data_IF_853625502305
#
_entry.id   IF_853625502305
#
_cell.length_a   1.000
_cell.length_b   1.000
_cell.length_c   1.000
_cell.angle_alpha   90.00
_cell.angle_beta   90.00
_cell.angle_gamma   90.00
#
_symmetry.space_group_name_H-M   'P 1'
#
loop_
_entity.id
_entity.type
_entity.pdbx_description
1 polymer ?
#
# COMPACT_ATOMS: atom_id res chain seq x y z
N UNK A 1 10.54 3.82 0.01
CA UNK A 1 11.08 4.96 0.98
C UNK A 1 11.34 4.49 1.94
N UNK A 2 12.39 4.51 3.01
CA UNK A 2 12.14 3.72 4.22
C UNK A 2 11.07 4.72 5.52
N UNK A 3 10.32 4.05 6.19
CA UNK A 3 9.34 4.37 7.12
C UNK A 3 9.51 3.87 8.46
N UNK A 4 8.82 4.83 9.73
CA UNK A 4 8.85 4.18 11.02
C UNK A 4 7.28 4.16 11.04
N UNK A 5 6.71 3.17 12.09
CA UNK A 5 5.62 2.97 12.77
C UNK A 5 5.36 1.82 13.95
N UNK A 6 4.39 2.66 14.40
CA UNK A 6 4.57 1.67 15.85
C UNK A 6 3.89 0.20 15.61
N UNK A 7 5.00 -0.72 16.50
CA UNK A 7 4.04 -2.65 16.32
C UNK A 7 4.53 -3.57 16.95
N UNK A 8 4.51 -4.31 16.72
CA UNK A 8 4.59 -5.93 17.46
C UNK A 8 5.96 -6.49 17.25
N UNK A 9 6.76 -7.26 18.43
CA UNK A 9 7.85 -7.53 17.63
C UNK A 9 7.38 -9.06 18.22
N UNK A 10 8.31 -10.08 17.34
CA UNK A 10 8.30 -11.83 17.23
C UNK A 10 7.91 -12.00 18.73
N UNK A 11 7.96 -11.56 19.97
CA UNK A 11 8.27 -11.65 21.22
C UNK A 11 7.02 -11.37 21.97
N UNK A 12 5.62 -10.17 21.06
CA UNK A 12 4.59 -9.65 21.51
C UNK A 12 4.42 -8.24 21.88
N UNK A 13 6.25 -7.75 22.29
CA UNK A 13 5.59 -6.80 22.71
C UNK A 13 5.67 -5.43 21.83
N UNK A 14 5.17 -4.40 22.36
CA UNK A 14 4.71 -2.84 21.50
C UNK A 14 6.41 -2.33 21.31
N UNK A 15 6.74 -2.26 20.06
CA UNK A 15 7.65 -1.66 19.35
C UNK A 15 7.70 -0.36 18.54
N UNK A 16 8.93 0.61 18.29
CA UNK A 16 8.74 0.90 16.84
C UNK A 16 9.64 0.37 15.78
N UNK A 17 8.79 -0.36 14.61
CA UNK A 17 9.33 -0.65 13.39
C UNK A 17 9.91 0.25 12.40
N UNK A 18 11.35 0.03 12.02
CA UNK A 18 11.88 0.69 10.67
C UNK A 18 11.66 -0.72 9.14
N UNK A 19 11.01 0.17 8.07
CA UNK A 19 11.02 -0.59 6.92
C UNK A 19 12.09 0.20 6.20
N UNK A 20 12.87 -0.55 5.28
CA UNK A 20 13.55 -0.05 4.30
C UNK A 20 12.98 0.43 2.96
N UNK A 21 11.68 0.08 2.34
CA UNK A 21 10.76 0.99 1.51
C UNK A 21 10.62 -0.92 0.93
N UNK A 22 9.20 -0.80 0.42
CA UNK A 22 9.19 -1.81 -0.66
C UNK A 22 8.89 -0.87 -2.10
N UNK A 23 9.19 -1.47 -3.31
CA UNK A 23 9.50 -0.97 -4.30
C UNK A 23 8.51 -2.01 -5.21
N UNK A 24 7.97 -2.45 -4.72
CA UNK A 24 7.03 -3.52 -5.28
C UNK A 24 5.77 -3.57 -5.53
N UNK A 25 5.39 -2.21 -5.32
CA UNK A 25 3.80 -1.16 -5.28
C UNK A 25 3.16 -1.57 -6.38
N UNK A 26 1.78 -1.84 -6.65
CA UNK A 26 1.09 -1.92 -7.51
C UNK A 26 -0.67 -1.13 -7.18
N UNK A 27 -1.36 -0.29 -8.43
CA UNK A 27 -2.62 0.10 -7.89
C UNK A 27 -3.70 -1.11 -8.36
N UNK A 28 -4.74 -0.82 -7.23
CA UNK A 28 -6.00 -1.40 -7.63
C UNK A 28 -7.07 -0.75 -8.00
N UNK A 29 -7.41 -0.71 -8.83
CA UNK A 29 -8.85 -0.03 -9.27
C UNK A 29 -10.16 -1.18 -8.88
N UNK A 30 -10.56 -0.10 -7.71
CA UNK A 30 -11.88 -0.78 -6.81
C UNK A 30 -13.20 0.25 -7.05
N UNK A 31 -12.70 0.84 -7.76
CA UNK A 31 -14.00 1.91 -8.11
C UNK A 31 -14.47 3.25 -7.00
N UNK A 32 -15.53 3.51 -6.69
CA UNK A 32 -15.81 4.54 -5.22
C UNK A 32 -16.90 4.68 -5.67
N UNK A 33 -17.43 5.77 -5.96
CA UNK A 33 -19.02 6.59 -6.42
C UNK A 33 -19.07 5.97 -7.36
N UNK A 34 -18.80 5.65 -8.77
CA UNK A 34 -19.19 4.32 -9.96
C UNK A 34 -17.79 3.69 -10.05
N UNK A 35 -17.62 2.40 -11.12
CA UNK A 35 -16.54 2.26 -11.23
C UNK A 35 -15.95 2.91 -11.87
N UNK A 36 -14.75 1.94 -12.21
CA UNK A 36 -13.42 3.05 -12.67
C UNK A 36 -12.11 1.78 -13.29
N UNK A 37 -12.79 0.82 -14.41
CA UNK A 37 -11.99 -0.47 -14.68
C UNK A 37 -12.54 0.20 -16.51
N UNK A 38 -13.16 0.83 -16.79
CA UNK A 38 -13.34 1.23 -18.19
C UNK A 38 -12.35 1.51 -18.80
N UNK A 39 -12.24 1.04 -20.38
CA UNK A 39 -10.85 1.48 -21.07
C UNK A 39 -10.71 3.21 -20.89
N UNK A 40 -11.49 4.10 -20.53
CA UNK A 40 -11.46 5.29 -20.45
C UNK A 40 -10.55 5.67 -19.08
N UNK A 41 -10.37 4.96 -18.11
CA UNK A 41 -10.15 5.14 -16.62
C UNK A 41 -9.08 4.51 -16.81
N UNK A 42 -8.66 3.37 -17.37
CA UNK A 42 -7.12 2.41 -17.17
C UNK A 42 -6.15 3.25 -17.82
N UNK A 43 -6.42 4.72 -18.83
CA UNK A 43 -5.22 4.91 -19.18
C UNK A 43 -4.88 4.15 -20.10
N UNK A 44 -4.01 5.16 -21.39
CA UNK A 44 -3.09 4.41 -22.38
C UNK A 44 -1.92 2.68 -21.78
N UNK A 45 -2.53 2.38 -22.82
CA UNK A 45 -1.34 1.08 -22.47
C UNK A 45 0.11 1.30 -22.70
#
# INVERSE_FOLDING_TARGET
>A
MPHRFVGINQAGQVCLLQTQGNPDGHVILRGGKAPNYSPADVGPV
#
